data_IF_381954925783
#
_entry.id   IF_381954925783
#
_cell.length_a   1.000
_cell.length_b   1.000
_cell.length_c   1.000
_cell.angle_alpha   90.00
_cell.angle_beta   90.00
_cell.angle_gamma   90.00
#
_symmetry.space_group_name_H-M   'P 1'
#
loop_
_entity.id
_entity.type
_entity.pdbx_description
1 polymer ?
#
# COMPACT_ATOMS: atom_id res chain seq x y z
N UNK A 1 22.52 13.87 -21.49
CA UNK A 1 23.67 14.02 -20.98
C UNK A 1 23.71 14.33 -19.19
N UNK A 2 22.13 15.02 -19.18
CA UNK A 2 22.31 15.09 -17.58
C UNK A 2 21.69 14.23 -16.39
N UNK A 3 22.06 12.98 -16.95
CA UNK A 3 21.87 11.82 -16.03
C UNK A 3 23.33 11.29 -15.58
N UNK A 4 23.70 10.82 -16.30
CA UNK A 4 24.86 10.91 -16.56
C UNK A 4 26.62 11.66 -15.90
N UNK A 5 25.96 12.67 -15.72
CA UNK A 5 26.43 13.78 -15.31
C UNK A 5 26.26 13.57 -13.47
N UNK A 6 24.81 13.38 -12.91
CA UNK A 6 24.63 12.73 -12.13
C UNK A 6 23.31 15.00 -11.19
N UNK A 7 23.72 15.20 -12.09
CA UNK A 7 22.76 16.93 -12.35
C UNK A 7 21.37 16.56 -12.04
N UNK A 8 20.48 15.28 -12.61
CA UNK A 8 19.32 14.70 -12.05
C UNK A 8 19.17 13.28 -11.59
N UNK A 9 18.95 13.35 -11.02
CA UNK A 9 18.46 11.69 -10.55
C UNK A 9 17.46 10.79 -11.27
N UNK A 10 17.55 9.56 -11.45
CA UNK A 10 16.70 8.56 -12.31
C UNK A 10 15.08 8.80 -11.87
N UNK A 11 14.05 9.52 -12.64
CA UNK A 11 12.73 9.69 -12.54
C UNK A 11 12.47 8.25 -12.22
N UNK A 12 12.36 7.91 -11.01
CA UNK A 12 12.40 5.61 -10.61
C UNK A 12 10.78 5.84 -10.22
N UNK A 13 10.18 6.68 -10.14
CA UNK A 13 8.63 6.84 -9.95
C UNK A 13 8.06 6.30 -11.30
N UNK A 14 9.23 6.42 -12.47
CA UNK A 14 7.73 6.18 -13.83
C UNK A 14 7.69 4.64 -14.20
N UNK A 15 6.28 4.90 -14.68
CA UNK A 15 5.16 3.51 -14.44
C UNK A 15 6.33 2.20 -14.82
N UNK A 16 6.89 2.24 -15.88
CA UNK A 16 8.09 1.17 -16.08
C UNK A 16 9.04 1.07 -15.28
N UNK A 17 9.72 1.56 -14.40
CA UNK A 17 10.78 1.22 -13.77
C UNK A 17 10.70 0.85 -12.38
N UNK A 18 8.89 1.27 -11.68
CA UNK A 18 8.35 0.63 -10.67
C UNK A 18 7.72 -0.61 -10.51
N UNK A 19 6.88 -0.62 -11.51
CA UNK A 19 6.38 -1.97 -11.96
C UNK A 19 7.95 -2.83 -12.52
N UNK A 20 8.77 -2.93 -13.04
CA UNK A 20 9.86 -3.65 -13.12
C UNK A 20 10.83 -4.43 -12.24
N UNK A 21 10.60 -3.01 -11.07
CA UNK A 21 11.45 -3.53 -10.02
C UNK A 21 10.99 -4.14 -8.30
N UNK A 22 9.28 -3.51 -8.80
CA UNK A 22 8.46 -4.20 -7.85
C UNK A 22 7.29 -5.02 -8.83
N UNK A 23 7.90 -5.72 -9.31
CA UNK A 23 6.75 -6.56 -10.29
C UNK A 23 6.76 -7.75 -9.52
N UNK A 24 5.70 -8.27 -9.36
CA UNK A 24 5.44 -9.40 -8.34
C UNK A 24 5.61 -10.39 -9.10
N UNK A 25 5.36 -10.33 -10.68
CA UNK A 25 5.74 -11.17 -11.43
C UNK A 25 7.29 -11.81 -12.10
N UNK A 26 8.11 -10.54 -11.71
CA UNK A 26 9.49 -10.82 -11.98
C UNK A 26 10.14 -10.53 -10.73
N UNK A 27 10.25 -10.08 -9.92
CA UNK A 27 10.92 -9.83 -8.54
C UNK A 27 9.50 -9.66 -7.39
N UNK A 28 8.58 -10.92 -6.97
CA UNK A 28 8.09 -10.73 -5.82
C UNK A 28 9.29 -10.76 -4.60
N UNK A 29 10.37 -10.83 -4.52
CA UNK A 29 11.28 -11.09 -3.07
C UNK A 29 11.12 -9.64 -2.90
N UNK A 30 11.27 -8.16 -3.72
CA UNK A 30 11.45 -7.12 -2.98
C UNK A 30 10.24 -6.47 -2.84
N UNK A 31 8.83 -7.06 -3.47
CA UNK A 31 7.94 -6.87 -2.87
C UNK A 31 7.69 -7.22 -1.55
N UNK A 32 8.17 -8.14 -1.09
CA UNK A 32 8.05 -9.20 -0.07
C UNK A 32 8.99 -8.67 0.97
N UNK A 33 9.89 -8.19 0.73
CA UNK A 33 10.49 -7.05 1.54
C UNK A 33 10.41 -5.97 1.93
N UNK A 34 10.27 -5.47 1.10
CA UNK A 34 9.12 -3.89 1.37
C UNK A 34 7.98 -4.25 2.37
N UNK A 35 7.34 -4.93 2.17
CA UNK A 35 5.62 -5.08 3.22
C UNK A 35 6.34 -5.53 4.07
N UNK A 36 7.49 -6.61 4.13
CA UNK A 36 7.85 -7.12 5.84
C UNK A 36 8.07 -5.98 6.07
N UNK A 37 9.47 -5.12 5.94
CA UNK A 37 9.22 -4.24 6.24
C UNK A 37 8.19 -2.78 7.12
N UNK A 38 7.39 -2.77 6.17
CA UNK A 38 6.03 -1.66 6.07
C UNK A 38 5.46 -2.63 7.24
N UNK A 39 5.06 -3.32 7.13
CA UNK A 39 4.15 -4.26 7.90
C UNK A 39 4.90 -4.61 9.46
N UNK A 40 5.93 -4.70 9.48
CA UNK A 40 7.29 -5.00 11.22
C UNK A 40 6.94 -6.77 11.19
N UNK A 41 6.83 -7.78 9.92
CA UNK A 41 6.32 -8.95 10.01
C UNK A 41 7.44 -9.50 8.57
N UNK A 42 7.59 -11.16 9.05
CA UNK A 42 7.97 -11.54 7.85
C UNK A 42 6.64 -12.09 6.86
N UNK A 43 6.62 -11.63 5.74
CA UNK A 43 5.53 -12.13 4.78
C UNK A 43 6.26 -12.56 3.57
N UNK A 44 5.71 -13.51 2.90
CA UNK A 44 5.48 -13.95 1.68
C UNK A 44 4.31 -13.55 0.77
N UNK A 45 4.35 -13.38 -0.61
CA UNK A 45 3.37 -13.46 -1.37
C UNK A 45 2.75 -14.36 -2.12
N UNK A 46 1.77 -15.34 -1.64
CA UNK A 46 1.37 -16.40 -2.15
C UNK A 46 0.66 -16.30 -3.56
N UNK A 47 -0.29 -15.52 -3.76
CA UNK A 47 -0.12 -15.38 -5.22
C UNK A 47 -0.67 -13.53 -5.69
N UNK A 48 -1.14 -13.40 -7.01
CA UNK A 48 -1.77 -11.93 -7.46
C UNK A 48 -2.74 -11.95 -7.45
N UNK A 49 -3.97 -11.41 -7.28
CA UNK A 49 -5.35 -11.86 -7.72
C UNK A 49 -5.78 -10.65 -8.66
N UNK A 50 -6.54 -11.13 -9.85
CA UNK A 50 -6.84 -10.41 -11.05
C UNK A 50 -7.51 -9.03 -10.26
N UNK A 51 -7.72 -7.75 -10.23
CA UNK A 51 -8.65 -6.59 -10.55
C UNK A 51 -9.99 -7.27 -11.18
N UNK A 52 -10.96 -6.94 -10.30
CA UNK A 52 -12.38 -7.07 -10.41
C UNK A 52 -12.70 -5.60 -10.91
N UNK A 53 -12.54 -5.28 -12.58
CA UNK A 53 -12.45 -3.79 -12.95
C UNK A 53 -13.75 -3.66 -12.60
N UNK A 54 -14.46 -2.73 -11.73
CA UNK A 54 -15.14 -1.10 -11.86
C UNK A 54 -14.24 -0.35 -11.10
N UNK A 55 -13.15 -0.03 -11.95
CA UNK A 55 -11.99 1.12 -11.49
C UNK A 55 -13.44 2.15 -11.76
N UNK A 56 -13.02 3.12 -10.53
CA UNK A 56 -14.48 4.44 -10.61
C UNK A 56 -13.62 5.31 -11.49
N UNK A 57 -14.15 5.06 -13.09
CA UNK A 57 -14.19 5.70 -14.09
C UNK A 57 -13.36 7.06 -14.41
N UNK A 58 -12.47 7.70 -13.47
CA UNK A 58 -12.01 8.80 -14.25
C UNK A 58 -10.34 8.83 -13.55
N UNK A 59 -9.73 7.53 -13.52
CA UNK A 59 -8.49 7.34 -12.90
C UNK A 59 -7.45 7.30 -13.40
N UNK A 60 -7.40 7.09 -14.77
CA UNK A 60 -6.90 6.51 -15.83
C UNK A 60 -4.68 7.11 -15.76
N UNK A 61 -4.75 8.46 -15.57
CA UNK A 61 -3.48 9.49 -15.61
C UNK A 61 -2.99 9.36 -14.42
N UNK A 62 -3.60 9.52 -13.24
CA UNK A 62 -3.12 9.62 -12.09
C UNK A 62 -2.12 8.31 -11.55
N UNK A 63 -2.50 6.53 -11.46
CA UNK A 63 -2.77 6.13 -10.90
C UNK A 63 -1.38 4.93 -11.62
N UNK A 64 -0.44 4.66 -11.07
CA UNK A 64 0.83 4.15 -11.76
C UNK A 64 0.24 2.37 -11.83
N UNK A 65 0.11 2.24 -10.50
CA UNK A 65 0.03 0.48 -9.73
C UNK A 65 -0.76 0.74 -8.99
N UNK A 66 -1.55 -0.94 -9.35
CA UNK A 66 -2.55 -0.79 -8.32
C UNK A 66 -2.50 -2.42 -8.57
N UNK A 67 -2.95 -3.22 -7.25
CA UNK A 67 -2.13 -4.69 -7.38
C UNK A 67 -2.49 -5.36 -5.92
N UNK A 68 -3.33 -6.44 -6.21
CA UNK A 68 -4.07 -6.82 -5.01
C UNK A 68 -3.42 -8.57 -4.88
N UNK A 69 -2.66 -8.71 -3.73
CA UNK A 69 -1.92 -9.78 -3.61
C UNK A 69 -2.34 -10.56 -2.79
N UNK A 70 -2.40 -11.83 -2.25
CA UNK A 70 -2.31 -12.90 -1.34
C UNK A 70 -1.16 -12.99 -0.16
N UNK A 71 -1.24 -12.66 0.75
CA UNK A 71 -0.28 -13.46 1.74
C UNK A 71 -0.27 -14.38 2.20
N UNK A 72 0.67 -15.30 2.88
CA UNK A 72 0.87 -16.40 3.74
C UNK A 72 0.24 -16.62 4.82
N UNK A 73 -0.39 -15.63 5.55
CA UNK A 73 -1.42 -15.91 6.69
C UNK A 73 -2.61 -15.55 6.02
N UNK A 74 -3.23 -15.60 4.63
CA UNK A 74 -4.51 -15.37 3.97
C UNK A 74 -5.03 -13.89 4.22
N UNK A 75 -4.31 -12.96 4.64
CA UNK A 75 -4.52 -11.11 4.35
C UNK A 75 -4.47 -10.89 2.98
N UNK A 76 -5.11 -9.90 3.19
CA UNK A 76 -5.05 -9.95 0.83
C UNK A 76 -4.21 -7.86 1.45
N UNK A 77 -3.47 -7.52 0.64
CA UNK A 77 -3.07 -6.14 0.18
C UNK A 77 -3.01 -6.00 -0.50
N UNK A 78 -3.68 -4.41 -0.85
CA UNK A 78 -3.86 -3.83 -2.09
C UNK A 78 -2.55 -2.85 -2.24
N UNK A 79 -1.89 -3.02 -2.97
CA UNK A 79 -0.73 -1.47 -3.13
C UNK A 79 -0.72 -0.57 -4.12
N UNK A 80 -1.07 0.53 -3.89
CA UNK A 80 -1.59 1.56 -5.06
C UNK A 80 -0.29 2.40 -5.22
N UNK A 81 0.39 3.01 -6.17
CA UNK A 81 0.76 4.42 -6.52
C UNK A 81 0.32 4.94 -7.14
N UNK A 82 -0.11 6.25 -6.24
CA UNK A 82 -0.18 7.38 -6.98
C UNK A 82 0.63 8.10 -7.97
N UNK A 83 0.56 9.23 -8.88
CA UNK A 83 1.53 10.06 -9.25
C UNK A 83 1.13 11.34 -8.26
N UNK A 84 0.15 11.44 -8.20
CA UNK A 84 -0.83 13.20 -7.32
C UNK A 84 -1.56 12.27 -6.86
N UNK A 85 -1.19 12.38 -5.20
CA UNK A 85 -2.42 12.14 -4.13
C UNK A 85 -3.52 13.00 -4.62
N UNK A 86 -4.42 12.32 -4.59
CA UNK A 86 -5.70 12.68 -5.01
C UNK A 86 -6.72 13.61 -3.58
N UNK A 87 -7.80 14.27 -4.41
CA UNK A 87 -8.34 15.35 -3.11
C UNK A 87 -9.06 13.62 -2.77
N UNK A 88 -9.34 14.37 -0.80
CA UNK A 88 -9.58 13.23 -0.09
C UNK A 88 -8.76 11.67 -0.02
N UNK A 89 -7.72 11.58 0.14
CA UNK A 89 -7.11 10.48 0.81
C UNK A 89 -7.64 9.23 1.04
N UNK A 90 -8.41 9.54 2.37
CA UNK A 90 -8.94 8.79 3.39
C UNK A 90 -10.58 8.36 3.15
N UNK A 91 -11.22 9.07 2.14
CA UNK A 91 -12.47 8.48 1.85
C UNK A 91 -11.94 7.32 0.65
N UNK A 92 -11.15 7.78 -0.17
CA UNK A 92 -10.84 6.72 -1.28
C UNK A 92 -9.71 5.53 -0.77
N UNK A 93 -9.01 5.28 0.64
CA UNK A 93 -8.90 4.28 1.07
C UNK A 93 -9.79 3.44 1.62
N UNK A 94 -10.88 4.19 2.25
CA UNK A 94 -12.00 3.63 2.88
C UNK A 94 -12.91 2.80 1.64
N UNK A 95 -12.90 3.09 1.01
CA UNK A 95 -13.95 2.30 -0.73
C UNK A 95 -13.24 1.28 -0.83
N UNK A 96 -11.91 1.21 -1.16
CA UNK A 96 -11.04 0.26 -1.70
C UNK A 96 -10.90 -0.89 -1.02
N UNK A 97 -10.71 -0.95 0.24
CA UNK A 97 -10.50 -1.23 1.62
C UNK A 97 -11.81 -2.07 2.01
N UNK A 98 -12.74 -1.16 1.58
CA UNK A 98 -14.31 -1.93 2.19
C UNK A 98 -14.90 -3.11 0.52
N UNK A 99 -14.55 -2.63 -0.37
CA UNK A 99 -14.13 -3.81 -1.54
C UNK A 99 -13.52 -5.38 -1.50
N UNK A 100 -12.19 -4.89 -1.17
CA UNK A 100 -11.46 -5.93 -0.64
C UNK A 100 -11.53 -6.31 0.25
N UNK A 101 -12.23 -5.96 1.70
CA UNK A 101 -12.67 -6.76 2.33
C UNK A 101 -13.86 -7.34 1.58
N UNK A 102 -14.89 -6.85 1.24
CA UNK A 102 -16.09 -7.63 0.67
C UNK A 102 -15.78 -8.69 0.08
N UNK A 103 -15.06 -8.45 -0.90
CA UNK A 103 -14.23 -9.74 -2.31
C UNK A 103 -13.71 -10.76 -1.16
N UNK A 104 -12.83 -10.28 -0.28
CA UNK A 104 -12.20 -11.86 0.69
C UNK A 104 -13.71 -12.12 1.03
N UNK A 105 -14.80 -11.71 1.98
CA UNK A 105 -15.57 -12.41 2.55
C UNK A 105 -16.76 -13.36 1.53
N UNK A 106 -16.83 -13.16 0.33
CA UNK A 106 -17.61 -13.35 -0.64
C UNK A 106 -16.53 -14.68 -1.25
N UNK A 107 -15.59 -14.34 -1.47
CA UNK A 107 -14.73 -15.81 -1.49
C UNK A 107 -14.51 -17.07 -0.37
N UNK A 108 -14.11 -16.60 0.82
CA UNK A 108 -13.96 -17.63 1.82
C UNK A 108 -15.35 -17.70 2.48
N UNK A 109 -16.59 -17.45 2.25
CA UNK A 109 -17.99 -17.55 2.70
C UNK A 109 -18.11 -18.84 1.84
N UNK A 110 -17.85 -18.96 0.23
CA UNK A 110 -18.21 -19.40 -0.84
C UNK A 110 -18.10 -20.83 -0.13
N UNK A 111 -16.17 -20.81 0.08
CA UNK A 111 -15.55 -21.88 0.20
C UNK A 111 -15.76 -22.54 1.53
N UNK A 112 -15.74 -21.99 2.30
CA UNK A 112 -16.37 -22.47 3.81
C UNK A 112 -17.63 -22.51 4.06
N UNK A 113 -18.42 -22.50 3.20
CA UNK A 113 -20.23 -22.55 2.91
C UNK A 113 -20.85 -22.67 4.40
N UNK A 114 -20.88 -23.35 4.93
CA UNK A 114 -21.97 -24.20 6.29
C UNK A 114 -20.97 -24.03 7.35
N UNK A 115 -19.61 -23.62 7.64
CA UNK A 115 -18.75 -23.92 8.16
C UNK A 115 -18.15 -22.66 8.65
N UNK A 116 -18.55 -21.58 7.80
CA UNK A 116 -17.96 -20.09 7.66
C UNK A 116 -18.00 -19.43 9.04
N UNK A 117 -17.53 -18.54 9.58
CA UNK A 117 -17.25 -17.76 10.57
C UNK A 117 -16.69 -16.63 10.57
N UNK A 118 -16.99 -15.12 11.21
CA UNK A 118 -16.24 -14.41 10.73
C UNK A 118 -15.02 -14.40 11.07
N UNK A 119 -14.13 -15.17 12.27
CA UNK A 119 -12.85 -15.51 12.33
C UNK A 119 -11.84 -15.71 11.16
N UNK A 120 -12.92 -16.37 9.97
CA UNK A 120 -12.14 -17.13 8.96
C UNK A 120 -11.70 -16.08 7.82
N UNK A 121 -12.41 -14.39 8.09
CA UNK A 121 -11.69 -13.18 7.88
C UNK A 121 -10.55 -12.86 7.79
N UNK A 122 -9.79 -12.64 6.78
CA UNK A 122 -8.61 -12.05 7.39
C UNK A 122 -8.06 -10.48 7.16
N UNK A 123 -7.27 -9.64 7.76
CA UNK A 123 -7.23 -8.31 7.66
C UNK A 123 -7.41 -8.25 6.11
N UNK A 124 -7.46 -6.88 5.53
CA UNK A 124 -6.93 -6.47 4.40
C UNK A 124 -6.26 -5.30 5.04
N UNK A 125 -4.75 -4.85 3.95
CA UNK A 125 -4.33 -3.54 3.68
C UNK A 125 -4.56 -3.22 2.41
N UNK A 126 -4.78 -1.94 3.02
CA UNK A 126 -4.36 -0.66 1.47
C UNK A 126 -3.35 -0.14 2.12
N UNK A 127 -2.24 -0.15 1.08
CA UNK A 127 -0.87 0.49 1.36
C UNK A 127 -0.69 1.51 0.31
N UNK A 128 -0.62 2.48 0.34
CA UNK A 128 -0.56 3.92 -0.70
C UNK A 128 0.55 4.41 -0.67
N UNK A 129 1.34 4.61 -1.85
CA UNK A 129 2.51 5.53 -2.08
C UNK A 129 1.81 6.07 -2.85
N UNK A 130 2.45 7.75 -2.30
CA UNK A 130 2.48 8.84 -3.09
C UNK A 130 3.62 9.68 -3.54
N UNK A 131 3.65 9.69 -5.03
CA UNK A 131 4.38 10.73 -5.04
C UNK A 131 4.78 11.89 -4.27
N UNK A 132 3.48 12.69 -5.04
CA UNK A 132 3.29 13.99 -4.43
C UNK A 132 2.14 13.82 -3.48
N UNK A 133 2.14 13.80 -2.34
CA UNK A 133 1.29 13.98 -1.36
C UNK A 133 0.49 14.99 -1.16
N UNK A 134 -0.92 15.14 -0.38
CA UNK A 134 -1.79 16.24 -0.61
C UNK A 134 -1.55 16.95 0.93
N UNK A 135 -2.05 18.24 0.98
CA UNK A 135 -1.25 19.13 2.06
C UNK A 135 -1.30 18.48 3.47
N UNK A 136 -2.15 17.65 3.96
CA UNK A 136 -2.53 16.93 5.38
C UNK A 136 -1.34 16.54 5.29
N UNK A 137 -0.46 15.92 4.56
CA UNK A 137 0.64 14.93 4.99
C UNK A 137 1.79 16.18 5.16
N UNK A 138 1.51 17.20 4.22
CA UNK A 138 3.02 18.30 4.37
C UNK A 138 2.64 19.06 5.98
N UNK A 139 1.39 18.55 7.02
CA UNK A 139 1.58 19.40 8.43
C UNK A 139 2.27 18.27 9.10
N UNK A 140 2.58 17.45 8.87
CA UNK A 140 3.49 16.13 9.38
C UNK A 140 4.62 15.95 9.08
N UNK A 141 5.67 16.33 8.39
CA UNK A 141 6.44 16.03 7.73
C UNK A 141 7.12 15.18 8.91
N UNK A 142 7.74 15.39 9.77
CA UNK A 142 8.69 14.34 10.38
C UNK A 142 8.43 12.46 10.42
N UNK A 143 7.01 12.55 9.81
CA UNK A 143 6.77 11.40 9.61
C UNK A 143 6.34 11.17 8.13
N UNK A 144 6.71 9.60 7.45
CA UNK A 144 6.32 9.72 6.18
C UNK A 144 6.04 8.53 6.03
N UNK A 145 5.72 7.66 7.01
CA UNK A 145 4.46 6.47 7.39
C UNK A 145 3.06 6.47 7.82
N UNK A 146 2.47 6.20 8.01
CA UNK A 146 1.30 6.80 8.68
C UNK A 146 -0.49 5.50 8.39
N UNK A 147 -0.14 4.77 9.69
CA UNK A 147 -0.67 3.39 9.68
C UNK A 147 -2.26 3.49 10.82
N UNK A 148 -3.19 3.63 9.78
CA UNK A 148 -4.40 3.34 10.04
C UNK A 148 -4.43 2.74 11.54
N UNK A 149 -5.50 2.61 12.49
CA UNK A 149 -5.82 1.70 13.50
C UNK A 149 -7.26 2.35 13.55
N UNK A 150 -8.18 1.36 13.77
CA UNK A 150 -9.25 1.76 14.84
C UNK A 150 -9.40 1.61 15.63
N UNK A 151 -9.78 2.21 16.45
CA UNK A 151 -10.50 2.29 17.91
C UNK A 151 -11.84 3.51 18.31
N UNK A 152 -12.50 2.31 19.16
CA UNK A 152 -13.82 3.48 19.73
C UNK A 152 -13.27 4.76 20.43
N UNK A 153 -13.91 5.69 20.36
CA UNK A 153 -13.90 7.07 21.48
C UNK A 153 -13.65 5.87 22.77
N UNK A 154 -14.27 5.14 23.37
CA UNK A 154 -13.83 5.10 24.89
C UNK A 154 -12.68 4.23 24.96
N UNK A 155 -11.63 4.13 23.46
CA UNK A 155 -10.56 3.90 23.95
C UNK A 155 -10.70 2.31 23.80
N UNK A 156 -11.50 1.50 23.72
CA UNK A 156 -12.03 0.22 23.38
C UNK A 156 -10.88 0.10 22.02
N UNK A 157 -10.80 -1.12 22.24
CA UNK A 157 -9.78 -1.73 21.09
C UNK A 157 -10.52 -2.82 21.18
N UNK A 158 -10.81 -2.92 19.64
CA UNK A 158 -11.34 -4.05 18.95
C UNK A 158 -10.55 -4.61 17.81
N UNK A 159 -10.74 -6.10 17.56
CA UNK A 159 -9.59 -6.35 16.25
C UNK A 159 -10.82 -6.13 14.98
N UNK A 160 -10.33 -5.39 14.20
CA UNK A 160 -10.58 -4.64 13.21
C UNK A 160 -10.17 -5.12 11.36
N UNK A 161 -11.06 -5.67 10.69
CA UNK A 161 -10.22 -6.13 9.23
C UNK A 161 -9.52 -5.41 8.53
N UNK A 162 -9.53 -3.60 8.84
CA UNK A 162 -9.15 -2.85 7.64
C UNK A 162 -8.07 -2.46 8.32
N UNK A 163 -6.81 -2.39 7.44
CA UNK A 163 -5.70 -1.76 8.09
C UNK A 163 -4.73 -0.52 6.95
N UNK A 164 -4.80 0.74 7.16
CA UNK A 164 -4.32 1.70 6.06
C UNK A 164 -3.07 1.95 6.04
N UNK A 165 -2.10 2.19 5.50
CA UNK A 165 -0.71 2.46 5.33
C UNK A 165 -0.69 3.26 4.29
N UNK A 166 -0.22 4.62 4.85
CA UNK A 166 -0.12 6.07 3.51
C UNK A 166 1.10 5.98 3.42
N UNK A 167 1.98 6.14 2.51
CA UNK A 167 3.24 6.67 2.56
C UNK A 167 3.62 7.89 1.52
N UNK A 168 3.95 9.25 2.04
CA UNK A 168 4.44 10.06 0.97
C UNK A 168 5.78 10.00 0.80
N UNK A 169 5.92 9.83 -0.39
CA UNK A 169 7.20 9.78 -1.07
C UNK A 169 8.37 11.21 -1.37
N UNK A 170 7.07 12.15 -1.39
CA UNK A 170 7.92 13.41 -1.42
C UNK A 170 8.55 13.64 -0.13
N UNK A 171 7.46 13.48 0.91
CA UNK A 171 8.13 13.88 2.29
C UNK A 171 9.07 12.86 2.82
N UNK A 172 9.24 11.25 2.69
CA UNK A 172 9.81 10.55 2.11
C UNK A 172 11.43 11.32 1.99
N UNK A 173 11.61 11.89 0.85
CA UNK A 173 13.02 12.48 0.25
C UNK A 173 13.49 13.32 0.61
N UNK A 174 12.34 14.54 1.11
CA UNK A 174 12.69 15.43 1.75
C UNK A 174 13.18 15.21 3.27
N UNK A 175 12.89 14.48 3.70
CA UNK A 175 13.16 13.77 5.77
C UNK A 175 14.93 13.46 4.84
N UNK A 176 15.09 12.53 4.17
CA UNK A 176 15.93 11.89 4.07
C UNK A 176 16.96 12.44 2.98
N UNK A 177 16.86 13.74 2.51
CA UNK A 177 18.25 15.04 2.34
C UNK A 177 19.06 15.41 3.08
N UNK A 178 20.33 14.98 3.15
CA UNK A 178 21.22 14.65 4.45
C UNK A 178 21.01 14.36 5.39
N UNK A 179 19.96 13.07 5.98
CA UNK A 179 20.20 12.49 7.22
C UNK A 179 20.79 11.10 6.95
N UNK A 180 21.80 10.15 8.06
CA UNK A 180 22.10 9.24 8.40
C UNK A 180 20.96 8.14 8.73
N UNK A 181 21.01 7.27 6.96
CA UNK A 181 20.02 6.42 7.70
C UNK A 181 20.35 5.19 8.58
N UNK A 182 19.22 5.38 9.19
CA UNK A 182 19.22 4.74 10.49
C UNK A 182 18.26 3.15 10.90
N UNK A 183 17.87 3.11 9.18
CA UNK A 183 17.09 1.71 9.76
C UNK A 183 17.00 1.42 8.13
N UNK A 184 16.56 0.27 8.34
CA UNK A 184 16.64 -1.33 7.29
C UNK A 184 15.56 -0.55 6.21
N UNK A 185 14.19 0.02 6.49
CA UNK A 185 13.20 0.55 6.05
C UNK A 185 13.47 2.03 5.18
N UNK A 186 14.64 2.84 5.83
CA UNK A 186 15.02 4.27 5.36
C UNK A 186 16.17 3.90 4.00
N UNK A 187 16.98 2.20 4.38
CA UNK A 187 17.62 2.26 3.30
C UNK A 187 17.15 1.39 2.19
N UNK A 188 16.13 0.92 2.07
CA UNK A 188 15.60 0.58 1.13
C UNK A 188 14.80 1.46 -0.06
#
# INVERSE_FOLDING_TARGET
MDFCTGARGVKMLYDSFFKEIFSSEYHPERLEEILSLILKRKVRICQVLPNDSVRIADEQSLLITDMLVELDDGSLANIEIQKIGYAFPGQRVACYSADTLLRQYKRVKSERKNKFTYRDIKTVYTIVFFEKSTQEFHLLKEHYIHKSKQVFDTMLQLETLQEYILIPLDIFKENMHNKIIDSELEAY
#
